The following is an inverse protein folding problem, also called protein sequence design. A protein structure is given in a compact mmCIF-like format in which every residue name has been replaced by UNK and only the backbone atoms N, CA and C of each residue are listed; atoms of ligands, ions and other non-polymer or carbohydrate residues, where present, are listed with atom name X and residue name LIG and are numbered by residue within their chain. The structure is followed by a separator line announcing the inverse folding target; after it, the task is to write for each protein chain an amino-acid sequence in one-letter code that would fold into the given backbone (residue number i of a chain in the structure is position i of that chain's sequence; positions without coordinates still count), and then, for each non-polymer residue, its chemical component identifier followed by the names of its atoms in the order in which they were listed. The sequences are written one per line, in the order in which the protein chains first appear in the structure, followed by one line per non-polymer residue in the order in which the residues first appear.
data_IF_922709529829
#
_entry.id   IF_922709529829
#
_cell.length_a   1.000
_cell.length_b   1.000
_cell.length_c   1.000
_cell.angle_alpha   90.00
_cell.angle_beta   90.00
_cell.angle_gamma   90.00
#
_symmetry.space_group_name_H-M   'P 1'
#
loop_
_entity.id
_entity.type
_entity.pdbx_description
1 polymer ?
#
# COMPACT_ATOMS: atom_id res chain seq x y z
N UNK A 1 13.15 27.81 24.59
CA UNK A 1 12.64 27.22 23.56
C UNK A 1 13.33 26.72 22.42
N UNK A 2 14.27 25.45 22.45
CA UNK A 2 15.40 25.47 21.72
C UNK A 2 14.77 25.16 19.85
N UNK A 3 14.97 25.42 18.76
CA UNK A 3 14.52 25.13 17.23
C UNK A 3 15.32 23.93 16.96
N UNK A 4 16.17 23.29 17.81
CA UNK A 4 17.43 22.23 17.21
C UNK A 4 16.90 21.00 17.69
N UNK A 5 15.65 20.76 17.36
CA UNK A 5 15.10 19.47 18.32
C UNK A 5 14.43 18.48 16.81
N UNK A 6 14.51 18.91 15.65
CA UNK A 6 14.05 18.60 13.97
C UNK A 6 15.86 17.47 13.94
N UNK A 7 15.61 16.23 14.14
CA UNK A 7 16.88 15.21 13.47
C UNK A 7 16.08 15.36 11.92
N UNK A 8 17.63 15.50 11.19
CA UNK A 8 17.46 15.74 9.99
C UNK A 8 17.37 14.14 9.24
N UNK A 9 15.99 13.66 8.65
CA UNK A 9 15.58 12.00 8.23
C UNK A 9 16.71 13.01 6.63
N UNK A 10 17.49 11.70 7.23
CA UNK A 10 18.74 11.67 5.39
C UNK A 10 17.43 11.42 4.36
N UNK A 11 17.66 11.69 2.92
CA UNK A 11 16.99 11.34 2.19
C UNK A 11 17.36 9.93 1.64
N UNK A 12 15.93 9.04 1.44
CA UNK A 12 16.04 7.36 1.25
C UNK A 12 16.29 7.34 -0.14
N UNK A 13 17.91 7.86 -0.61
CA UNK A 13 17.56 7.96 -2.23
C UNK A 13 17.75 6.36 -2.70
N UNK A 14 19.05 5.55 -2.05
CA UNK A 14 19.49 3.97 -2.39
C UNK A 14 18.76 2.82 -2.73
N UNK A 15 17.57 2.99 -2.84
CA UNK A 15 16.56 1.41 -2.90
C UNK A 15 16.30 1.34 -4.93
N UNK A 16 16.41 2.39 -5.36
CA UNK A 16 15.67 2.62 -6.76
C UNK A 16 16.60 1.79 -7.98
N UNK A 17 17.68 1.62 -7.25
CA UNK A 17 19.11 1.14 -8.61
C UNK A 17 18.54 -0.91 -8.87
N UNK A 18 17.81 -0.82 -9.49
CA UNK A 18 17.69 -1.72 -10.44
C UNK A 18 16.04 -2.14 -11.16
N UNK A 19 15.28 -1.17 -11.71
CA UNK A 19 13.99 -1.26 -12.07
C UNK A 19 13.64 -1.42 -13.29
N UNK A 20 13.79 -2.11 -14.23
CA UNK A 20 13.90 -2.10 -15.34
C UNK A 20 13.34 -0.56 -16.17
N UNK A 21 14.21 -0.04 -17.27
CA UNK A 21 13.95 0.91 -18.19
C UNK A 21 12.53 1.35 -18.37
N UNK A 22 12.13 2.54 -17.16
CA UNK A 22 10.52 3.51 -16.95
C UNK A 22 11.72 4.47 -17.35
N UNK A 23 11.15 4.88 -18.36
CA UNK A 23 11.45 6.46 -19.38
C UNK A 23 11.92 7.89 -18.35
N UNK A 24 12.79 8.91 -18.32
CA UNK A 24 13.03 9.09 -17.09
C UNK A 24 12.38 10.27 -17.24
N UNK A 25 11.08 10.85 -17.50
CA UNK A 25 10.04 11.16 -17.29
C UNK A 25 8.84 10.83 -16.35
N UNK A 26 8.57 9.36 -16.63
CA UNK A 26 7.57 8.63 -15.70
C UNK A 26 8.48 8.56 -14.74
N UNK A 27 9.97 8.17 -14.08
CA UNK A 27 10.16 7.61 -12.89
C UNK A 27 9.92 9.10 -11.78
N UNK A 28 10.18 10.33 -12.69
CA UNK A 28 10.24 11.78 -11.98
C UNK A 28 8.78 11.99 -10.97
N UNK A 29 7.48 11.56 -12.68
CA UNK A 29 6.31 11.59 -11.82
C UNK A 29 5.51 10.72 -11.02
N UNK A 30 6.46 9.69 -10.87
CA UNK A 30 5.59 8.84 -9.79
C UNK A 30 6.62 9.07 -8.89
N UNK A 31 7.47 9.55 -8.59
CA UNK A 31 8.30 10.42 -7.17
C UNK A 31 7.12 11.51 -6.85
N UNK A 32 6.53 11.73 -7.18
CA UNK A 32 5.89 13.07 -7.19
C UNK A 32 4.31 12.64 -6.70
N UNK A 33 3.98 11.38 -7.08
CA UNK A 33 2.45 11.22 -6.79
C UNK A 33 2.78 10.10 -5.84
N UNK A 34 3.71 9.45 -5.62
CA UNK A 34 3.47 8.10 -4.68
C UNK A 34 4.72 8.42 -3.90
N UNK A 35 4.60 7.95 -2.29
CA UNK A 35 5.83 7.61 -1.39
C UNK A 35 5.87 6.53 -0.84
N UNK A 36 6.89 5.82 -1.09
CA UNK A 36 6.88 4.48 -0.59
C UNK A 36 8.04 4.27 0.58
N UNK A 37 7.27 3.49 1.12
CA UNK A 37 8.60 3.24 2.75
C UNK A 37 7.91 1.94 3.26
N UNK A 38 9.17 0.96 3.63
CA UNK A 38 9.44 -0.23 4.11
C UNK A 38 9.54 -0.24 5.37
N UNK A 39 8.49 -0.90 5.90
CA UNK A 39 8.66 -1.29 7.59
C UNK A 39 8.52 -2.42 7.82
N UNK A 40 9.39 -3.65 8.27
CA UNK A 40 10.29 -4.76 7.98
C UNK A 40 9.89 -5.29 6.61
N UNK A 41 8.99 -6.36 6.33
CA UNK A 41 8.72 -6.98 5.24
C UNK A 41 7.34 -6.25 4.63
N UNK A 42 6.85 -5.26 4.79
CA UNK A 42 5.73 -4.27 4.93
C UNK A 42 5.67 -2.77 3.99
N UNK A 43 5.77 -3.03 2.57
CA UNK A 43 5.36 -2.01 1.77
C UNK A 43 4.44 -1.40 2.07
N UNK A 44 4.96 0.47 2.24
CA UNK A 44 3.84 0.89 3.11
C UNK A 44 3.61 1.77 1.38
N UNK A 45 2.24 1.95 0.53
CA UNK A 45 2.76 2.89 -0.94
C UNK A 45 1.19 3.99 -0.19
N UNK A 46 1.88 5.68 0.09
CA UNK A 46 0.73 6.43 -0.21
C UNK A 46 1.16 6.97 -1.29
N UNK A 47 -0.52 7.50 -1.34
CA UNK A 47 -0.66 8.11 -2.74
C UNK A 47 -0.99 9.65 -2.51
N UNK A 48 -0.32 10.80 -3.21
CA UNK A 48 0.29 11.83 -2.02
C UNK A 48 -1.30 12.88 -3.57
N UNK A 49 -1.72 12.35 -4.18
CA UNK A 49 -2.81 12.81 -5.23
C UNK A 49 -4.02 12.82 -4.59
N UNK A 50 -4.54 14.27 -4.74
CA UNK A 50 -6.29 14.77 -4.57
C UNK A 50 -7.51 13.54 -5.39
N UNK A 51 -7.35 13.06 -6.40
CA UNK A 51 -7.74 12.79 -7.44
C UNK A 51 -7.21 11.69 -7.88
N UNK A 52 -7.89 10.18 -7.34
CA UNK A 52 -7.10 8.62 -8.00
C UNK A 52 -8.08 8.80 -9.05
N UNK A 53 -7.96 9.04 -10.42
CA UNK A 53 -8.80 9.16 -11.68
C UNK A 53 -7.95 8.32 -12.30
N UNK A 54 -8.57 7.50 -13.56
CA UNK A 54 -8.03 6.54 -14.82
C UNK A 54 -6.91 6.71 -15.00
N UNK A 55 -6.12 8.35 -15.43
CA UNK A 55 -4.86 8.28 -15.54
C UNK A 55 -3.57 7.73 -14.54
N UNK A 56 -4.13 7.45 -13.51
CA UNK A 56 -3.62 7.28 -12.01
C UNK A 56 -3.65 5.76 -11.90
N UNK A 57 -4.47 5.36 -12.05
CA UNK A 57 -4.81 4.12 -12.22
C UNK A 57 -4.14 3.38 -13.32
N UNK A 58 -3.44 2.96 -14.30
CA UNK A 58 -3.00 2.85 -15.26
C UNK A 58 -1.56 2.92 -14.77
N UNK A 59 -1.06 3.83 -14.10
CA UNK A 59 0.05 4.06 -13.75
C UNK A 59 0.43 3.72 -12.49
N UNK A 60 -0.77 3.67 -11.37
CA UNK A 60 -0.06 2.92 -10.02
C UNK A 60 -0.45 1.11 -9.95
N UNK A 61 -1.21 0.79 -11.26
CA UNK A 61 -1.26 -0.74 -11.27
C UNK A 61 0.02 -1.32 -11.94
N UNK A 62 0.41 -0.44 -12.99
CA UNK A 62 1.95 -1.11 -13.51
C UNK A 62 2.88 -0.86 -12.21
N UNK A 63 2.82 0.54 -11.48
CA UNK A 63 3.88 0.65 -10.34
C UNK A 63 3.85 -0.52 -8.72
N UNK A 64 2.25 -0.96 -8.70
CA UNK A 64 1.91 -1.85 -7.74
C UNK A 64 2.09 -3.69 -8.54
N UNK A 65 2.27 -3.55 -9.64
CA UNK A 65 2.11 -4.91 -10.45
C UNK A 65 3.78 -5.03 -10.19
N UNK A 66 4.63 -4.44 -10.65
CA UNK A 66 6.28 -4.43 -9.84
C UNK A 66 6.94 -4.66 -8.66
N UNK A 67 6.02 -4.11 -7.52
CA UNK A 67 6.31 -4.92 -6.47
C UNK A 67 6.03 -5.78 -5.96
N UNK A 68 4.67 -6.64 -6.53
CA UNK A 68 4.37 -7.41 -6.54
C UNK A 68 5.08 -8.79 -7.28
N UNK A 69 5.71 -8.51 -8.45
CA UNK A 69 6.41 -9.29 -9.33
C UNK A 69 7.88 -9.57 -8.66
N UNK A 70 8.50 -8.19 -7.72
CA UNK A 70 9.32 -7.65 -6.68
C UNK A 70 9.61 -9.02 -5.63
N UNK A 71 8.47 -9.71 -5.73
CA UNK A 71 8.37 -10.40 -4.26
C UNK A 71 7.70 -9.54 -2.86
N UNK A 72 7.38 -8.49 -3.34
CA UNK A 72 6.50 -7.66 -2.27
C UNK A 72 5.36 -8.42 -1.45
N UNK A 73 4.33 -8.71 -0.14
CA UNK A 73 3.56 -9.82 -0.32
C UNK A 73 2.98 -9.60 0.77
N UNK A 74 3.49 -8.03 1.72
CA UNK A 74 2.69 -7.17 2.47
C UNK A 74 2.38 -5.62 2.09
N UNK A 75 1.80 -5.30 1.70
CA UNK A 75 1.30 -4.16 0.85
C UNK A 75 0.25 -3.13 1.56
N UNK A 76 0.72 -1.87 1.89
CA UNK A 76 -0.31 -1.01 2.92
C UNK A 76 -0.52 0.22 1.63
N UNK A 77 -1.73 0.37 0.97
CA UNK A 77 -1.98 1.50 0.41
C UNK A 77 -2.50 2.86 1.10
N UNK A 78 -2.07 3.84 1.32
CA UNK A 78 -2.63 5.06 2.06
C UNK A 78 -3.18 5.85 1.29
N UNK A 79 -4.42 6.06 1.10
CA UNK A 79 -5.41 6.80 0.43
C UNK A 79 -6.10 8.05 1.60
N UNK A 80 -5.68 8.16 2.15
CA UNK A 80 -6.08 9.32 3.08
C UNK A 80 -5.82 10.80 2.97
N UNK A 81 -4.94 11.28 1.65
CA UNK A 81 -4.89 12.68 0.74
C UNK A 81 -5.79 12.26 -0.19
N UNK A 82 -6.47 11.53 -0.73
CA UNK A 82 -7.40 11.21 -1.87
C UNK A 82 -8.66 11.67 -1.16
N UNK A 83 -9.12 12.58 -2.12
CA UNK A 83 -10.65 13.15 -1.70
C UNK A 83 -11.48 12.40 -2.76
N UNK A 84 -11.30 12.12 -4.17
CA UNK A 84 -11.61 11.52 -4.88
C UNK A 84 -11.43 10.32 -5.10
N UNK A 85 -11.95 9.06 -5.78
CA UNK A 85 -11.31 7.39 -6.00
C UNK A 85 -12.51 7.36 -6.91
N UNK A 86 -12.51 6.76 -8.56
CA UNK A 86 -13.43 6.35 -9.45
C UNK A 86 -13.24 4.79 -9.37
N UNK A 87 -14.01 4.04 -9.59
CA UNK A 87 -14.50 3.05 -10.42
C UNK A 87 -13.30 2.56 -10.75
N UNK A 88 -12.19 2.81 -11.81
CA UNK A 88 -11.47 2.53 -12.29
C UNK A 88 -9.98 2.05 -11.33
N UNK A 89 -9.90 3.17 -10.34
CA UNK A 89 -8.95 3.33 -9.47
C UNK A 89 -9.30 2.02 -8.56
N UNK A 90 -10.82 1.71 -8.04
CA UNK A 90 -10.89 0.04 -7.04
C UNK A 90 -10.61 -0.59 -7.98
N UNK A 91 -10.90 -0.48 -9.07
CA UNK A 91 -10.76 -1.79 -10.37
C UNK A 91 -9.41 -2.31 -10.42
N UNK A 92 -8.36 -1.63 -10.55
CA UNK A 92 -7.21 -1.45 -10.47
C UNK A 92 -6.47 -2.02 -9.04
N UNK A 93 -6.70 -1.34 -7.88
CA UNK A 93 -6.84 -2.43 -6.90
C UNK A 93 -7.46 -3.59 -6.44
N UNK A 94 -8.40 -3.88 -7.21
CA UNK A 94 -9.24 -4.82 -6.76
C UNK A 94 -8.35 -6.21 -8.17
N UNK A 95 -8.16 -6.14 -8.74
CA UNK A 95 -7.19 -6.64 -10.02
C UNK A 95 -5.80 -7.29 -9.12
N UNK A 96 -5.10 -6.33 -8.20
CA UNK A 96 -3.66 -6.06 -7.75
C UNK A 96 -4.27 -6.94 -6.37
N UNK A 97 -5.24 -6.83 -5.35
CA UNK A 97 -5.59 -7.69 -4.40
C UNK A 97 -5.52 -9.42 -5.26
N UNK A 98 -6.36 -9.54 -5.92
CA UNK A 98 -6.33 -10.90 -6.37
C UNK A 98 -5.39 -11.44 -6.70
N UNK A 99 -4.26 -10.68 -7.58
CA UNK A 99 -2.79 -11.21 -7.96
C UNK A 99 -1.65 -11.30 -6.76
N UNK A 100 -2.10 -10.62 -6.04
CA UNK A 100 -1.09 -10.71 -4.29
C UNK A 100 -1.41 -11.85 -3.69
N UNK A 101 -2.99 -12.12 -3.53
CA UNK A 101 -3.29 -13.18 -2.68
C UNK A 101 -3.29 -14.76 -3.21
N UNK A 102 -3.00 -14.82 -4.57
CA UNK A 102 -2.76 -15.97 -5.56
C UNK A 102 -1.16 -16.51 -4.96
N UNK A 103 -0.31 -15.25 -4.56
CA UNK A 103 0.82 -15.36 -4.25
C UNK A 103 1.02 -15.37 -2.74
N UNK A 104 0.17 -15.81 -1.68
CA UNK A 104 -0.25 -15.42 -0.35
C UNK A 104 0.36 -14.32 0.51
N UNK A 105 -0.02 -13.35 -0.26
CA UNK A 105 0.04 -11.75 -0.08
C UNK A 105 -1.14 -11.08 -0.16
N UNK A 106 -1.32 -9.79 0.60
CA UNK A 106 -2.51 -8.93 0.93
C UNK A 106 -2.51 -7.71 0.32
N UNK A 107 -2.77 -6.96 0.44
CA UNK A 107 -2.90 -5.34 0.29
C UNK A 107 -4.35 -5.36 1.15
N UNK A 108 -3.56 -3.62 2.31
CA UNK A 108 -4.53 -3.17 2.92
C UNK A 108 -5.04 -1.85 2.47
N UNK A 109 -5.70 -1.17 3.02
CA UNK A 109 -6.03 0.02 2.78
C UNK A 109 -6.29 1.22 3.83
N UNK A 110 -5.78 1.83 3.70
CA UNK A 110 -5.91 3.16 4.68
C UNK A 110 -6.45 4.27 4.36
N UNK A 111 -7.75 4.59 5.34
CA UNK A 111 -9.07 5.37 4.12
C UNK A 111 -9.19 6.27 5.32
N UNK A 112 -10.21 7.68 5.03
CA UNK A 112 -10.67 8.51 5.83
C UNK A 112 -12.01 8.94 5.13
N UNK A 113 -12.81 7.70 5.96
CA UNK A 113 -13.99 7.99 5.34
C UNK A 113 -14.81 9.30 5.54
N UNK A 114 -14.45 10.11 6.65
CA UNK A 114 -15.28 11.34 6.69
C UNK A 114 -14.41 12.53 5.63
N UNK A 115 -13.29 12.35 4.64
CA UNK A 115 -13.22 12.94 4.30
C UNK A 115 -12.99 12.84 2.54
N UNK A 116 -13.44 11.36 2.57
CA UNK A 116 -13.95 11.27 1.10
C UNK A 116 -14.94 10.49 0.76
N UNK A 117 -15.68 11.50 -0.36
CA UNK A 117 -16.88 11.65 -0.73
C UNK A 117 -17.74 9.88 -1.42
N UNK A 118 -16.92 9.20 -0.58
CA UNK A 118 -17.45 7.98 -1.36
C UNK A 118 -17.96 6.50 -0.39
N UNK A 119 -18.69 7.16 0.65
CA UNK A 119 -19.24 6.12 1.54
C UNK A 119 -19.94 4.83 1.07
N UNK A 120 -20.71 4.76 -0.48
CA UNK A 120 -21.54 3.41 -0.68
C UNK A 120 -19.85 2.62 -1.18
N UNK A 121 -18.80 3.18 -1.74
CA UNK A 121 -17.63 2.47 -2.38
C UNK A 121 -17.25 1.56 -0.90
N UNK A 122 -17.03 2.62 -0.03
CA UNK A 122 -16.38 1.77 1.10
C UNK A 122 -16.74 0.51 1.64
N UNK A 123 -18.18 0.56 1.80
CA UNK A 123 -18.98 -0.60 1.97
C UNK A 123 -18.56 -1.93 1.61
N UNK A 124 -18.42 -1.89 0.07
CA UNK A 124 -18.05 -2.66 -1.02
C UNK A 124 -16.59 -3.22 -0.53
N UNK A 125 -15.89 -2.46 -0.53
CA UNK A 125 -14.24 -2.29 -0.14
C UNK A 125 -14.30 -3.25 0.90
N UNK A 126 -14.94 -3.38 2.05
CA UNK A 126 -14.77 -4.02 2.92
C UNK A 126 -14.63 -5.32 3.21
N UNK A 127 -15.61 -6.01 2.26
CA UNK A 127 -15.74 -7.52 1.77
C UNK A 127 -14.09 -7.92 0.95
N UNK A 128 -13.41 -6.78 0.53
CA UNK A 128 -12.65 -7.48 -0.45
C UNK A 128 -10.61 -7.14 0.22
N UNK A 129 -10.88 -6.04 0.78
CA UNK A 129 -10.11 -5.41 1.27
C UNK A 129 -9.87 -4.88 2.84
N UNK A 130 -8.89 -5.33 3.74
CA UNK A 130 -9.11 -5.23 5.06
C UNK A 130 -8.26 -3.79 5.25
N UNK A 131 -9.78 -2.61 5.87
CA UNK A 131 -9.70 -1.11 5.53
C UNK A 131 -9.56 -0.99 6.99
N UNK A 132 -8.68 0.42 7.01
CA UNK A 132 -7.84 0.80 8.64
C UNK A 132 -7.71 2.35 8.07
N UNK A 133 -8.47 3.30 9.47
CA UNK A 133 -8.35 4.63 9.72
C UNK A 133 -6.74 5.28 9.78
N UNK A 134 -5.92 4.38 9.76
CA UNK A 134 -4.31 4.95 9.99
C UNK A 134 -3.50 3.75 9.41
N UNK A 135 -2.33 3.86 9.24
CA UNK A 135 -0.92 3.27 9.08
C UNK A 135 -0.87 2.48 10.03
N UNK A 136 -0.78 2.71 11.23
CA UNK A 136 -0.48 2.20 12.49
C UNK A 136 -1.09 0.44 12.31
N UNK A 137 -1.85 0.94 12.16
CA UNK A 137 -2.88 -0.15 12.95
C UNK A 137 -3.46 -1.13 11.41
N UNK A 138 -3.15 -0.82 10.47
CA UNK A 138 -2.91 -1.19 8.94
C UNK A 138 -1.31 -2.39 9.06
N UNK A 139 -0.37 -2.17 9.59
CA UNK A 139 0.73 -2.57 10.24
C UNK A 139 0.62 -3.67 11.18
N UNK A 140 0.36 -3.61 12.07
CA UNK A 140 -0.01 -3.79 13.51
C UNK A 140 -0.79 -5.34 13.01
N UNK A 141 -2.04 -5.10 11.97
CA UNK A 141 -2.92 -6.57 11.52
C UNK A 141 -1.99 -7.34 11.00
N UNK A 142 -0.88 -7.25 10.34
CA UNK A 142 -0.11 -7.80 9.64
C UNK A 142 1.01 -8.70 10.73
N UNK A 143 1.74 -8.21 11.72
CA UNK A 143 2.22 -8.55 12.84
C UNK A 143 1.35 -9.82 13.56
N UNK A 144 -0.12 -9.38 14.07
CA UNK A 144 -1.04 -10.07 14.40
C UNK A 144 -1.52 -11.37 13.59
N UNK A 145 -1.29 -11.77 12.16
CA UNK A 145 -1.81 -12.63 11.17
C UNK A 145 -0.24 -13.31 11.25
N UNK A 146 0.38 -12.99 11.07
CA UNK A 146 1.85 -13.96 11.61
C UNK A 146 2.14 -14.40 12.45
N UNK A 147 1.75 -13.81 13.96
CA UNK A 147 1.76 -14.44 14.88
C UNK A 147 0.64 -15.79 14.99
N UNK A 148 -0.72 -15.57 14.75
CA UNK A 148 -1.67 -16.28 14.48
C UNK A 148 -0.99 -18.03 13.73
N UNK A 149 -0.43 -17.39 12.68
CA UNK A 149 0.07 -18.48 11.92
C UNK A 149 0.82 -19.71 12.67
N UNK A 150 1.88 -18.78 13.29
CA UNK A 150 2.80 -19.25 13.74
C UNK A 150 2.87 -20.29 15.49
N UNK A 151 1.33 -20.24 15.64
CA UNK A 151 0.83 -20.45 16.92
C UNK A 151 0.64 -22.03 16.53
N UNK A 152 -0.38 -22.12 14.98
CA UNK A 152 -1.16 -22.90 14.67
C UNK A 152 -0.29 -23.73 14.11
N UNK A 153 1.07 -23.83 13.65
CA UNK A 153 1.73 -24.40 13.57
C UNK A 153 2.87 -25.25 14.14
N UNK A 154 3.04 -24.73 14.88
CA UNK A 154 4.38 -25.76 16.21
C UNK A 154 2.93 -26.13 17.32
N UNK A 155 1.75 -26.51 16.89
CA UNK A 155 0.95 -27.44 17.80
C UNK A 155 0.33 -28.83 16.93
N UNK A 156 0.90 -29.38 16.81
CA UNK A 156 0.30 -30.80 15.93
C UNK A 156 1.96 -32.05 15.67
N UNK A 157 2.30 -32.36 16.64
CA UNK A 157 2.84 -33.86 17.01
C UNK A 157 3.50 -34.10 18.39
N UNK A 158 2.49 -34.99 18.94
CA UNK A 158 2.46 -35.42 20.11
C UNK A 158 1.31 -36.78 19.48
N UNK A 159 1.66 -37.43 18.61
CA UNK A 159 0.86 -38.89 18.55
C UNK A 159 1.66 -40.16 17.96
#
# INVERSE_FOLDING_TARGET
MDPARFQKVEPLTKEFRHIGEINNKTEHQIKNDFIVETVNDITIIQILLKNATFVVSKRFKEFLEKHITNGKRKIIIDLRKCQLIDSTFWGALILSQRKIHNLNGSIRIVFDAQKQSVLIIATQMDKIFKMYENVTTAINSFTKEDMGKTLTEGGLDLS
#
